data_IF_680180647023
#
_entry.id   IF_680180647023
#
_cell.length_a   1.000
_cell.length_b   1.000
_cell.length_c   1.000
_cell.angle_alpha   90.00
_cell.angle_beta   90.00
_cell.angle_gamma   90.00
#
_symmetry.space_group_name_H-M   'P 1'
#
loop_
_entity.id
_entity.type
_entity.pdbx_description
1 polymer ?
2 non-polymer ?
3 non-polymer ?
4 water ?
#
# COMPACT_ATOMS: atom_id res chain seq x y z
N UNK A 4 -21.31 1.46 -4.49
CA UNK A 4 -22.27 1.00 -3.50
C UNK A 4 -22.25 1.81 -2.19
N UNK A 5 -21.05 2.18 -1.72
CA UNK A 5 -20.88 3.00 -0.52
C UNK A 5 -20.53 4.43 -0.91
N UNK A 6 -20.62 5.34 0.06
CA UNK A 6 -20.34 6.75 -0.20
C UNK A 6 -19.65 7.46 0.96
N UNK A 7 -18.72 8.37 0.65
CA UNK A 7 -18.04 9.13 1.71
C UNK A 7 -19.01 10.01 2.49
N UNK A 8 -18.92 9.92 3.81
CA UNK A 8 -19.73 10.74 4.71
C UNK A 8 -19.14 12.15 4.80
N UNK A 9 -19.98 13.17 4.61
CA UNK A 9 -19.52 14.55 4.65
C UNK A 9 -19.38 15.04 6.10
N UNK A 10 -18.31 15.78 6.38
CA UNK A 10 -18.02 16.24 7.71
C UNK A 10 -18.00 17.77 7.74
N UNK A 11 -18.54 18.36 8.81
CA UNK A 11 -18.53 19.81 8.94
C UNK A 11 -17.08 20.31 9.02
N UNK A 12 -16.78 21.37 8.27
CA UNK A 12 -15.40 21.85 8.22
C UNK A 12 -14.90 22.32 9.58
N UNK A 13 -15.80 22.74 10.46
CA UNK A 13 -15.33 23.29 11.72
C UNK A 13 -14.98 22.22 12.75
N UNK A 14 -15.25 20.95 12.46
CA UNK A 14 -14.83 19.86 13.33
C UNK A 14 -13.33 19.55 13.20
N UNK A 15 -12.67 20.04 12.16
CA UNK A 15 -11.32 19.63 11.82
C UNK A 15 -10.34 20.75 12.14
N UNK A 16 -9.23 20.40 12.78
CA UNK A 16 -8.10 21.30 12.98
C UNK A 16 -6.88 20.64 12.36
N UNK A 17 -6.30 21.29 11.36
CA UNK A 17 -5.11 20.81 10.68
C UNK A 17 -3.89 21.20 11.52
N UNK A 18 -2.99 20.24 11.74
CA UNK A 18 -1.91 20.45 12.71
C UNK A 18 -0.52 20.55 12.09
N UNK A 19 -0.13 19.59 11.24
CA UNK A 19 1.28 19.50 10.83
C UNK A 19 1.41 18.54 9.65
N UNK A 20 2.50 18.70 8.92
CA UNK A 20 2.73 17.93 7.69
C UNK A 20 3.18 16.50 8.00
N UNK A 21 2.52 15.53 7.39
CA UNK A 21 2.96 14.13 7.44
C UNK A 21 3.76 13.71 6.22
N UNK A 22 3.38 14.18 5.04
CA UNK A 22 4.09 13.81 3.83
C UNK A 22 3.63 14.66 2.67
N UNK A 23 4.58 15.10 1.85
CA UNK A 23 4.30 15.91 0.67
C UNK A 23 4.85 15.21 -0.56
N UNK A 24 4.11 15.33 -1.66
CA UNK A 24 4.59 14.79 -2.91
C UNK A 24 3.97 15.52 -4.08
N UNK A 25 4.17 14.99 -5.29
CA UNK A 25 3.49 15.56 -6.45
C UNK A 25 1.99 15.36 -6.34
N UNK A 26 1.57 14.27 -5.69
CA UNK A 26 0.15 13.98 -5.50
C UNK A 26 -0.55 15.12 -4.78
N UNK A 27 0.12 15.73 -3.82
CA UNK A 27 -0.49 16.70 -2.92
C UNK A 27 0.23 16.73 -1.58
N UNK A 28 -0.56 16.78 -0.51
CA UNK A 28 -0.01 16.99 0.83
C UNK A 28 -0.93 16.28 1.84
N UNK A 29 -0.34 15.51 2.74
CA UNK A 29 -1.07 14.83 3.81
C UNK A 29 -0.67 15.48 5.12
N UNK A 30 -1.65 15.92 5.89
CA UNK A 30 -1.42 16.57 7.17
C UNK A 30 -1.91 15.69 8.30
N UNK A 31 -1.25 15.80 9.45
CA UNK A 31 -1.83 15.33 10.70
C UNK A 31 -2.83 16.37 11.19
N UNK A 32 -3.95 15.91 11.75
CA UNK A 32 -5.05 16.78 12.14
C UNK A 32 -5.82 16.16 13.30
N UNK A 33 -6.82 16.88 13.80
CA UNK A 33 -7.74 16.30 14.78
C UNK A 33 -9.18 16.61 14.41
N UNK A 34 -10.06 15.67 14.74
CA UNK A 34 -11.49 15.77 14.45
C UNK A 34 -12.26 15.77 15.76
N UNK A 35 -13.02 16.84 16.00
CA UNK A 35 -13.78 16.99 17.26
C UNK A 35 -15.26 17.02 16.91
N UNK A 36 -15.83 15.85 16.75
CA UNK A 36 -17.26 15.77 16.53
C UNK A 36 -17.99 16.04 17.85
N UNK A 37 -18.99 16.91 17.86
CA UNK A 37 -19.66 17.28 19.12
C UNK A 37 -20.18 16.05 19.86
N UNK A 38 -19.97 16.06 21.18
CA UNK A 38 -20.34 15.01 22.13
C UNK A 38 -19.50 13.74 21.99
N UNK A 39 -18.56 13.69 21.05
CA UNK A 39 -17.64 12.58 20.87
C UNK A 39 -16.23 12.99 21.31
N UNK A 40 -15.38 12.04 21.68
CA UNK A 40 -14.00 12.41 22.02
C UNK A 40 -13.23 12.89 20.79
N UNK A 41 -12.26 13.76 21.04
CA UNK A 41 -11.37 14.22 19.98
C UNK A 41 -10.43 13.10 19.55
N UNK A 42 -10.26 12.92 18.24
CA UNK A 42 -9.39 11.87 17.71
C UNK A 42 -8.38 12.46 16.73
N UNK A 43 -7.19 11.87 16.69
CA UNK A 43 -6.22 12.18 15.65
C UNK A 43 -6.65 11.57 14.32
N UNK A 44 -6.47 12.34 13.24
CA UNK A 44 -6.72 11.85 11.87
C UNK A 44 -5.62 12.36 10.97
N UNK A 45 -5.65 11.89 9.73
CA UNK A 45 -4.83 12.41 8.64
C UNK A 45 -5.75 13.06 7.62
N UNK A 46 -5.37 14.24 7.14
CA UNK A 46 -6.14 14.98 6.14
C UNK A 46 -5.31 15.14 4.87
N UNK A 47 -5.83 14.63 3.75
CA UNK A 47 -5.15 14.68 2.46
C UNK A 47 -5.79 15.79 1.63
N UNK A 48 -4.97 16.65 1.04
CA UNK A 48 -5.51 17.74 0.22
C UNK A 48 -4.65 17.91 -1.02
N UNK A 49 -4.98 18.94 -1.79
CA UNK A 49 -4.36 19.23 -3.08
C UNK A 49 -3.24 20.24 -2.94
N UNK A 50 -2.31 20.19 -3.88
CA UNK A 50 -1.32 21.25 -4.04
C UNK A 50 -2.03 22.60 -4.11
N UNK A 51 -1.36 23.63 -3.62
CA UNK A 51 -1.87 24.99 -3.79
C UNK A 51 -2.08 25.33 -5.26
N UNK A 52 -1.25 24.77 -6.13
CA UNK A 52 -1.43 24.87 -7.58
C UNK A 52 -2.61 23.98 -7.99
N UNK A 53 -3.79 24.57 -8.11
CA UNK A 53 -5.00 23.80 -8.27
C UNK A 53 -5.22 23.43 -9.74
N UNK A 54 -6.14 22.49 -9.94
CA UNK A 54 -6.71 22.18 -11.24
C UNK A 54 -7.91 21.26 -11.00
N UNK A 55 -9.04 21.52 -11.68
CA UNK A 55 -10.28 20.83 -11.34
C UNK A 55 -10.26 19.34 -11.68
N UNK A 56 -9.39 18.92 -12.61
CA UNK A 56 -9.24 17.49 -12.82
C UNK A 56 -8.55 16.82 -11.64
N UNK A 57 -7.76 17.58 -10.87
CA UNK A 57 -7.12 17.02 -9.67
C UNK A 57 -8.10 16.95 -8.50
N UNK A 58 -9.05 17.88 -8.41
CA UNK A 58 -10.13 17.75 -7.42
C UNK A 58 -10.93 16.49 -7.68
N UNK A 59 -11.24 16.19 -8.94
CA UNK A 59 -12.05 15.02 -9.25
C UNK A 59 -11.31 13.71 -8.97
N UNK A 60 -10.00 13.68 -9.24
CA UNK A 60 -9.22 12.49 -8.93
C UNK A 60 -9.20 12.22 -7.42
N UNK A 61 -9.11 13.29 -6.63
CA UNK A 61 -9.11 13.13 -5.19
C UNK A 61 -10.44 12.60 -4.71
N UNK A 62 -11.54 13.14 -5.25
CA UNK A 62 -12.87 12.65 -4.91
C UNK A 62 -13.09 11.22 -5.40
N UNK A 63 -12.48 10.85 -6.51
CA UNK A 63 -12.56 9.46 -6.93
C UNK A 63 -11.77 8.56 -5.98
N UNK A 64 -10.58 9.00 -5.55
CA UNK A 64 -9.83 8.26 -4.54
C UNK A 64 -10.69 7.98 -3.32
N UNK A 65 -11.40 9.01 -2.83
CA UNK A 65 -12.25 8.85 -1.64
C UNK A 65 -13.34 7.82 -1.88
N UNK A 66 -13.98 7.85 -3.05
CA UNK A 66 -15.06 6.91 -3.34
C UNK A 66 -14.56 5.48 -3.36
N UNK A 67 -13.39 5.25 -3.96
CA UNK A 67 -12.78 3.92 -3.91
C UNK A 67 -12.56 3.50 -2.46
N UNK A 68 -11.99 4.39 -1.65
CA UNK A 68 -11.70 4.05 -0.26
C UNK A 68 -12.96 3.82 0.56
N UNK A 69 -14.07 4.48 0.22
CA UNK A 69 -15.30 4.28 0.97
C UNK A 69 -15.88 2.88 0.80
N UNK A 70 -15.48 2.14 -0.22
CA UNK A 70 -15.93 0.76 -0.37
C UNK A 70 -15.21 -0.20 0.56
N UNK A 71 -14.05 0.19 1.10
CA UNK A 71 -13.22 -0.68 1.93
C UNK A 71 -13.63 -0.55 3.39
N UNK A 72 -13.81 -1.68 4.06
CA UNK A 72 -13.99 -1.68 5.51
C UNK A 72 -13.30 -2.94 6.02
N UNK A 73 -12.01 -2.81 6.31
CA UNK A 73 -11.18 -3.97 6.61
C UNK A 73 -10.07 -3.55 7.56
N UNK A 74 -9.68 -4.47 8.44
CA UNK A 74 -8.69 -4.14 9.46
C UNK A 74 -7.31 -3.84 8.87
N UNK A 75 -7.04 -4.24 7.62
CA UNK A 75 -5.73 -4.09 7.00
C UNK A 75 -5.77 -3.15 5.80
N UNK A 76 -6.73 -2.22 5.78
CA UNK A 76 -6.79 -1.12 4.83
C UNK A 76 -7.04 0.17 5.61
N UNK A 77 -6.22 1.21 5.36
CA UNK A 77 -6.41 2.51 6.05
C UNK A 77 -7.83 3.00 5.81
N UNK A 78 -8.55 3.32 6.90
CA UNK A 78 -9.97 3.62 6.79
C UNK A 78 -10.26 5.04 6.35
N UNK A 79 -11.38 5.21 5.65
CA UNK A 79 -11.89 6.53 5.31
C UNK A 79 -12.85 7.00 6.38
N UNK A 80 -12.57 8.17 6.96
CA UNK A 80 -13.47 8.72 7.97
C UNK A 80 -14.51 9.65 7.33
N UNK A 81 -14.14 10.38 6.28
CA UNK A 81 -15.08 11.26 5.64
C UNK A 81 -14.38 12.27 4.75
N UNK A 82 -15.17 13.20 4.22
CA UNK A 82 -14.65 14.22 3.32
C UNK A 82 -15.20 15.58 3.73
N UNK A 83 -14.45 16.62 3.39
CA UNK A 83 -14.90 18.00 3.52
C UNK A 83 -14.90 18.60 2.12
N UNK A 84 -16.10 18.75 1.53
CA UNK A 84 -16.24 19.23 0.17
C UNK A 84 -16.91 20.59 0.04
N UNK A 85 -17.68 21.03 1.04
CA UNK A 85 -18.27 22.36 1.02
C UNK A 85 -17.21 23.39 1.39
N UNK A 86 -16.97 24.35 0.51
CA UNK A 86 -15.92 25.33 0.74
C UNK A 86 -14.60 24.89 0.11
N UNK A 87 -13.52 25.48 0.61
CA UNK A 87 -12.16 25.26 0.10
C UNK A 87 -11.19 25.61 1.22
N UNK A 88 -10.11 24.84 1.42
CA UNK A 88 -9.68 23.64 0.67
C UNK A 88 -10.54 22.40 0.88
N UNK A 89 -10.40 21.42 0.02
CA UNK A 89 -11.09 20.14 0.17
C UNK A 89 -10.17 19.21 0.95
N UNK A 90 -10.76 18.40 1.83
CA UNK A 90 -10.00 17.47 2.64
C UNK A 90 -10.62 16.08 2.55
N UNK A 91 -9.78 15.07 2.38
CA UNK A 91 -10.15 13.67 2.59
C UNK A 91 -9.56 13.24 3.92
N UNK A 92 -10.42 12.87 4.87
CA UNK A 92 -10.04 12.58 6.25
C UNK A 92 -9.94 11.07 6.42
N UNK A 93 -8.75 10.59 6.79
CA UNK A 93 -8.44 9.17 6.87
C UNK A 93 -7.99 8.79 8.27
N UNK A 94 -7.98 7.49 8.54
CA UNK A 94 -7.45 6.96 9.78
C UNK A 94 -5.99 7.36 9.97
N UNK A 95 -5.64 7.71 11.20
CA UNK A 95 -4.28 8.11 11.55
C UNK A 95 -3.48 6.89 11.96
N UNK A 96 -2.25 6.79 11.43
CA UNK A 96 -1.39 5.60 11.59
C UNK A 96 -0.12 6.05 12.32
N UNK A 97 -0.14 5.90 13.65
CA UNK A 97 0.85 6.56 14.50
C UNK A 97 2.29 6.15 14.17
N UNK A 98 2.52 4.92 13.71
CA UNK A 98 3.88 4.40 13.61
C UNK A 98 4.48 4.49 12.21
N UNK A 99 3.82 5.18 11.28
CA UNK A 99 4.46 5.50 10.02
C UNK A 99 4.53 4.33 9.07
N UNK A 100 5.45 4.42 8.12
CA UNK A 100 5.50 3.45 7.03
C UNK A 100 6.20 2.18 7.46
N UNK A 101 5.73 1.05 6.92
CA UNK A 101 6.40 -0.22 7.12
C UNK A 101 7.87 -0.16 6.73
N UNK A 102 8.18 0.55 5.63
CA UNK A 102 9.57 0.67 5.19
C UNK A 102 10.47 1.26 6.25
N UNK A 103 10.12 2.47 6.74
CA UNK A 103 10.94 3.13 7.75
C UNK A 103 11.12 2.26 8.99
N UNK A 104 10.05 1.58 9.40
CA UNK A 104 10.12 0.79 10.62
C UNK A 104 11.15 -0.34 10.47
N UNK A 105 11.03 -1.16 9.42
CA UNK A 105 11.97 -2.29 9.32
C UNK A 105 13.39 -1.82 9.07
N UNK A 106 13.56 -0.63 8.49
CA UNK A 106 14.92 -0.14 8.26
C UNK A 106 15.59 0.33 9.55
N UNK A 107 14.80 0.78 10.53
CA UNK A 107 15.34 1.52 11.67
C UNK A 107 15.08 0.90 13.03
N UNK A 108 14.27 -0.15 13.11
CA UNK A 108 13.94 -0.81 14.36
C UNK A 108 14.35 -2.28 14.29
N UNK A 109 14.52 -2.85 15.48
CA UNK A 109 14.67 -4.29 15.63
C UNK A 109 13.30 -4.94 15.60
N UNK A 110 13.13 -5.94 14.74
CA UNK A 110 11.89 -6.68 14.54
C UNK A 110 12.17 -8.17 14.64
N UNK A 111 11.21 -8.94 15.18
CA UNK A 111 11.38 -10.38 15.34
C UNK A 111 10.84 -11.12 14.14
N UNK A 112 11.27 -12.38 13.94
CA UNK A 112 10.69 -13.20 12.86
C UNK A 112 9.16 -13.32 12.92
N UNK A 113 8.54 -13.40 14.11
CA UNK A 113 7.09 -13.52 14.15
C UNK A 113 6.42 -12.22 13.72
N UNK A 114 7.05 -11.09 13.95
CA UNK A 114 6.49 -9.84 13.44
C UNK A 114 6.57 -9.81 11.92
N UNK A 115 7.70 -10.26 11.35
CA UNK A 115 7.88 -10.18 9.91
C UNK A 115 6.85 -11.01 9.15
N UNK A 116 6.51 -12.19 9.68
CA UNK A 116 5.52 -13.01 8.98
C UNK A 116 4.11 -12.48 9.17
N UNK A 117 3.78 -11.91 10.34
CA UNK A 117 2.44 -11.41 10.58
C UNK A 117 2.14 -10.18 9.73
N UNK A 118 3.09 -9.24 9.67
CA UNK A 118 2.96 -8.09 8.76
C UNK A 118 2.74 -8.55 7.32
N UNK A 119 3.46 -9.57 6.88
CA UNK A 119 3.25 -10.11 5.54
C UNK A 119 1.82 -10.61 5.36
N UNK A 120 1.32 -11.39 6.33
CA UNK A 120 -0.03 -11.93 6.21
C UNK A 120 -1.07 -10.82 6.29
N UNK A 121 -0.80 -9.79 7.08
CA UNK A 121 -1.77 -8.70 7.20
C UNK A 121 -1.93 -7.95 5.88
N UNK A 122 -0.82 -7.69 5.20
CA UNK A 122 -0.89 -6.98 3.92
C UNK A 122 -1.60 -7.85 2.87
N UNK A 123 -1.33 -9.15 2.86
CA UNK A 123 -2.04 -10.03 1.93
C UNK A 123 -3.55 -10.01 2.20
N UNK A 124 -3.93 -9.95 3.47
CA UNK A 124 -5.34 -9.87 3.85
C UNK A 124 -5.98 -8.60 3.34
N UNK A 125 -5.28 -7.48 3.42
CA UNK A 125 -5.85 -6.25 2.92
C UNK A 125 -5.97 -6.23 1.41
N UNK A 126 -4.93 -6.71 0.71
CA UNK A 126 -4.99 -6.82 -0.75
C UNK A 126 -6.09 -7.79 -1.20
N UNK A 127 -6.27 -8.91 -0.48
CA UNK A 127 -7.34 -9.85 -0.83
C UNK A 127 -8.69 -9.14 -0.81
N UNK A 128 -8.92 -8.33 0.22
CA UNK A 128 -10.18 -7.58 0.33
C UNK A 128 -10.34 -6.60 -0.81
N UNK A 129 -9.27 -5.87 -1.15
CA UNK A 129 -9.31 -4.93 -2.28
C UNK A 129 -9.71 -5.65 -3.57
N UNK A 130 -9.06 -6.78 -3.86
CA UNK A 130 -9.39 -7.54 -5.05
C UNK A 130 -10.81 -8.09 -5.00
N UNK A 131 -11.28 -8.49 -3.82
CA UNK A 131 -12.63 -9.02 -3.69
C UNK A 131 -13.70 -7.97 -3.92
N UNK A 132 -13.34 -6.69 -3.96
CA UNK A 132 -14.28 -5.63 -4.28
C UNK A 132 -14.20 -5.19 -5.74
N UNK A 133 -13.30 -5.76 -6.52
CA UNK A 133 -13.20 -5.44 -7.93
C UNK A 133 -12.19 -4.38 -8.30
N UNK A 134 -11.16 -4.17 -7.47
CA UNK A 134 -10.17 -3.14 -7.72
C UNK A 134 -8.77 -3.74 -7.75
N UNK A 135 -7.85 -3.02 -8.37
CA UNK A 135 -6.42 -3.34 -8.32
C UNK A 135 -5.67 -2.09 -7.89
N UNK A 136 -4.58 -2.29 -7.14
CA UNK A 136 -3.89 -1.18 -6.47
C UNK A 136 -2.90 -0.48 -7.40
N UNK A 137 -2.07 -1.26 -8.09
CA UNK A 137 -1.13 -0.83 -9.12
C UNK A 137 0.04 -0.02 -8.57
N UNK A 138 0.28 -0.04 -7.23
CA UNK A 138 1.34 0.76 -6.65
C UNK A 138 1.82 0.21 -5.29
N UNK A 139 1.80 -1.10 -5.10
CA UNK A 139 2.14 -1.68 -3.80
C UNK A 139 3.66 -1.71 -3.59
N UNK A 140 4.09 -1.32 -2.39
CA UNK A 140 5.49 -1.30 -1.96
C UNK A 140 5.51 -0.99 -0.46
N UNK A 141 6.65 -1.27 0.20
CA UNK A 141 6.65 -1.13 1.66
C UNK A 141 6.47 0.32 2.11
N UNK A 142 6.89 1.30 1.31
CA UNK A 142 6.64 2.69 1.66
C UNK A 142 5.17 3.08 1.58
N UNK A 143 4.32 2.24 0.99
CA UNK A 143 2.90 2.53 0.83
C UNK A 143 2.02 1.76 1.81
N UNK A 144 2.62 1.02 2.74
CA UNK A 144 1.93 0.34 3.83
C UNK A 144 2.25 1.08 5.12
N UNK A 145 1.23 1.36 5.93
CA UNK A 145 1.41 2.07 7.20
C UNK A 145 1.12 1.15 8.38
N UNK A 146 1.64 1.54 9.56
CA UNK A 146 1.56 0.79 10.81
C UNK A 146 0.78 1.59 11.86
N UNK A 147 -0.24 0.97 12.47
CA UNK A 147 -1.06 1.64 13.48
C UNK A 147 -0.33 1.67 14.84
N UNK A 148 -1.01 2.14 15.89
CA UNK A 148 -0.40 2.15 17.23
C UNK A 148 -0.12 0.74 17.75
N UNK A 149 -0.94 -0.23 17.35
CA UNK A 149 -0.74 -1.64 17.66
C UNK A 149 0.21 -2.35 16.71
N UNK A 150 0.87 -1.61 15.81
CA UNK A 150 1.72 -2.18 14.76
C UNK A 150 0.96 -3.14 13.85
N UNK A 151 -0.31 -2.88 13.60
CA UNK A 151 -1.05 -3.56 12.54
C UNK A 151 -0.74 -2.93 11.19
N UNK A 152 -0.36 -3.75 10.20
CA UNK A 152 -0.06 -3.25 8.85
C UNK A 152 -1.33 -3.02 8.06
N UNK A 153 -1.36 -1.92 7.28
CA UNK A 153 -2.56 -1.52 6.54
C UNK A 153 -2.19 -0.85 5.22
N UNK A 154 -2.84 -1.28 4.14
CA UNK A 154 -2.56 -0.75 2.82
C UNK A 154 -3.11 0.66 2.70
N UNK A 155 -2.29 1.58 2.20
CA UNK A 155 -2.65 2.98 1.99
C UNK A 155 -2.34 3.38 0.55
N UNK A 156 -2.67 4.64 0.24
CA UNK A 156 -2.37 5.30 -1.04
C UNK A 156 -3.06 4.65 -2.23
N UNK A 157 -4.33 5.02 -2.45
CA UNK A 157 -5.12 4.53 -3.56
C UNK A 157 -5.11 5.48 -4.75
N UNK A 158 -4.09 6.33 -4.87
CA UNK A 158 -4.04 7.30 -5.95
C UNK A 158 -4.13 6.68 -7.34
N UNK A 159 -3.57 5.48 -7.52
CA UNK A 159 -3.50 4.85 -8.83
C UNK A 159 -4.43 3.64 -8.95
N UNK A 160 -5.24 3.35 -7.94
CA UNK A 160 -6.09 2.17 -7.98
C UNK A 160 -7.21 2.35 -9.01
N UNK A 161 -7.57 1.25 -9.68
CA UNK A 161 -8.60 1.27 -10.72
C UNK A 161 -9.47 0.03 -10.63
N UNK A 162 -10.74 0.17 -11.03
CA UNK A 162 -11.62 -0.98 -11.17
C UNK A 162 -10.98 -2.02 -12.06
N UNK A 163 -11.06 -3.28 -11.63
CA UNK A 163 -10.47 -4.39 -12.38
C UNK A 163 -11.17 -4.59 -13.73
N UNK A 164 -12.47 -4.34 -13.79
CA UNK A 164 -13.25 -4.69 -14.97
C UNK A 164 -12.80 -3.94 -16.23
N UNK A 165 -12.13 -2.80 -16.07
CA UNK A 165 -11.63 -2.02 -17.22
C UNK A 165 -10.53 -2.77 -17.97
N UNK A 171 0.18 4.42 -18.11
CA UNK A 171 0.35 4.47 -16.65
C UNK A 171 0.73 5.88 -16.19
N UNK A 172 1.61 5.98 -15.19
CA UNK A 172 2.01 7.28 -14.66
C UNK A 172 2.94 8.00 -15.64
N UNK A 173 4.08 7.40 -15.94
CA UNK A 173 5.04 8.00 -16.85
C UNK A 173 6.48 7.67 -16.49
N UNK A 174 7.32 8.70 -16.34
CA UNK A 174 8.69 8.51 -15.91
C UNK A 174 8.86 8.12 -14.46
N UNK A 175 7.76 7.96 -13.73
CA UNK A 175 7.77 7.62 -12.32
C UNK A 175 7.53 6.13 -12.06
N UNK A 176 7.39 5.33 -13.11
CA UNK A 176 7.12 3.90 -13.00
C UNK A 176 8.07 3.27 -11.98
N UNK A 177 7.55 2.70 -10.88
CA UNK A 177 8.43 1.98 -9.93
C UNK A 177 8.88 0.64 -10.51
N UNK A 178 9.92 0.70 -11.34
CA UNK A 178 10.38 -0.46 -12.12
C UNK A 178 10.68 -1.66 -11.22
N UNK A 179 11.26 -1.40 -10.05
CA UNK A 179 11.69 -2.51 -9.19
C UNK A 179 10.53 -3.31 -8.60
N UNK A 180 9.30 -2.78 -8.64
CA UNK A 180 8.13 -3.48 -8.12
C UNK A 180 7.16 -3.96 -9.18
N UNK A 181 7.48 -3.80 -10.47
CA UNK A 181 6.54 -4.01 -11.57
C UNK A 181 6.83 -5.29 -12.34
N UNK A 182 5.80 -6.11 -12.52
CA UNK A 182 5.94 -7.37 -13.22
C UNK A 182 6.35 -7.15 -14.68
N UNK A 183 7.08 -8.09 -15.28
CA UNK A 183 7.51 -7.94 -16.69
C UNK A 183 6.39 -7.61 -17.66
N UNK A 184 5.24 -8.26 -17.52
CA UNK A 184 4.15 -8.05 -18.47
C UNK A 184 3.58 -6.64 -18.36
N UNK A 185 3.69 -6.01 -17.18
CA UNK A 185 3.17 -4.66 -16.98
C UNK A 185 4.14 -3.61 -17.51
N UNK A 186 5.43 -3.91 -17.44
CA UNK A 186 6.43 -3.02 -18.03
C UNK A 186 6.35 -3.01 -19.56
N UNK A 187 6.29 -4.20 -20.16
CA UNK A 187 6.40 -4.37 -21.60
C UNK A 187 5.08 -4.21 -22.34
N UNK A 188 3.99 -4.78 -21.81
CA UNK A 188 2.70 -4.77 -22.48
C UNK A 188 1.68 -3.86 -21.81
N UNK A 189 2.05 -3.22 -20.70
CA UNK A 189 1.13 -2.38 -19.93
C UNK A 189 -0.10 -3.16 -19.46
N UNK A 190 0.09 -4.43 -19.13
CA UNK A 190 -1.00 -5.26 -18.62
C UNK A 190 -0.92 -5.26 -17.10
N UNK A 191 -1.79 -4.49 -16.45
CA UNK A 191 -1.90 -4.48 -14.99
C UNK A 191 -3.11 -5.28 -14.56
N UNK A 192 -2.95 -6.06 -13.49
CA UNK A 192 -3.98 -7.01 -13.11
C UNK A 192 -3.74 -7.42 -11.66
N UNK A 193 -4.64 -8.26 -11.16
CA UNK A 193 -4.50 -8.80 -9.82
C UNK A 193 -3.17 -9.52 -9.65
N UNK A 194 -2.63 -10.10 -10.72
CA UNK A 194 -1.38 -10.84 -10.62
C UNK A 194 -0.14 -9.94 -10.72
N UNK A 195 -0.23 -8.73 -11.28
CA UNK A 195 0.87 -7.81 -11.08
C UNK A 195 0.87 -7.21 -9.66
N UNK A 196 -0.29 -7.02 -9.03
CA UNK A 196 -0.31 -6.69 -7.59
C UNK A 196 0.42 -7.77 -6.78
N UNK A 197 0.22 -9.03 -7.16
CA UNK A 197 0.85 -10.15 -6.46
C UNK A 197 2.38 -10.09 -6.60
N UNK A 198 2.87 -9.86 -7.83
CA UNK A 198 4.32 -9.69 -8.04
C UNK A 198 4.87 -8.61 -7.12
N UNK A 199 4.18 -7.46 -7.05
CA UNK A 199 4.65 -6.36 -6.22
C UNK A 199 4.70 -6.77 -4.75
N UNK A 200 3.73 -7.56 -4.30
CA UNK A 200 3.72 -8.03 -2.91
C UNK A 200 4.95 -8.90 -2.63
N UNK A 201 5.35 -9.73 -3.60
CA UNK A 201 6.60 -10.46 -3.44
C UNK A 201 7.76 -9.54 -3.15
N UNK A 202 7.84 -8.41 -3.86
CA UNK A 202 8.95 -7.48 -3.66
C UNK A 202 8.85 -6.83 -2.28
N UNK A 203 7.61 -6.55 -1.85
CA UNK A 203 7.39 -6.02 -0.50
C UNK A 203 7.90 -6.99 0.57
N UNK A 204 7.62 -8.28 0.41
CA UNK A 204 8.16 -9.27 1.34
C UNK A 204 9.67 -9.24 1.36
N UNK A 205 10.30 -9.12 0.20
CA UNK A 205 11.77 -8.99 0.16
C UNK A 205 12.24 -7.79 1.00
N UNK A 206 11.54 -6.66 0.89
CA UNK A 206 11.89 -5.47 1.67
C UNK A 206 11.76 -5.71 3.16
N UNK A 207 10.73 -6.46 3.57
CA UNK A 207 10.49 -6.75 4.97
C UNK A 207 11.67 -7.52 5.57
N UNK A 208 12.31 -8.38 4.77
CA UNK A 208 13.38 -9.25 5.24
C UNK A 208 14.79 -8.75 4.90
N UNK A 209 14.93 -7.50 4.50
CA UNK A 209 16.22 -6.90 4.24
C UNK A 209 16.24 -5.52 4.89
N UNK A 210 17.39 -4.88 4.90
CA UNK A 210 17.43 -3.56 5.52
C UNK A 210 18.01 -2.51 4.58
N UNK A 211 18.20 -2.85 3.30
CA UNK A 211 18.58 -1.91 2.26
C UNK A 211 17.36 -1.11 1.79
N UNK A 212 17.64 0.06 1.21
CA UNK A 212 16.57 0.94 0.76
C UNK A 212 15.95 0.46 -0.54
N UNK A 213 16.74 -0.14 -1.43
CA UNK A 213 16.24 -0.49 -2.76
C UNK A 213 16.44 -1.97 -3.06
N UNK A 214 15.40 -2.68 -3.47
CA UNK A 214 15.60 -4.01 -4.06
C UNK A 214 16.44 -3.90 -5.32
N UNK A 215 17.19 -4.97 -5.60
CA UNK A 215 18.16 -5.00 -6.71
C UNK A 215 19.23 -3.93 -6.48
N UNK A 216 19.78 -3.90 -5.27
CA UNK A 216 20.74 -2.87 -4.93
C UNK A 216 21.98 -3.04 -5.80
N UNK A 217 22.49 -1.93 -6.32
CA UNK A 217 23.61 -1.94 -7.21
C UNK A 217 23.26 -1.95 -8.68
N UNK A 218 21.97 -2.06 -9.04
CA UNK A 218 21.49 -2.03 -10.42
C UNK A 218 20.60 -0.82 -10.65
N UNK A 219 20.73 -0.20 -11.82
CA UNK A 219 19.80 0.86 -12.18
C UNK A 219 18.52 0.26 -12.77
N UNK A 220 17.59 1.13 -13.13
CA UNK A 220 16.25 0.70 -13.52
C UNK A 220 16.26 -0.07 -14.84
N UNK A 221 17.10 0.32 -15.80
CA UNK A 221 17.13 -0.40 -17.07
C UNK A 221 17.80 -1.75 -16.91
N UNK A 222 18.84 -1.81 -16.09
CA UNK A 222 19.45 -3.09 -15.77
C UNK A 222 18.46 -4.03 -15.08
N UNK A 223 17.64 -3.50 -14.15
CA UNK A 223 16.65 -4.35 -13.50
C UNK A 223 15.71 -4.96 -14.53
N UNK A 224 15.16 -4.12 -15.42
CA UNK A 224 14.18 -4.61 -16.39
C UNK A 224 14.77 -5.68 -17.29
N UNK A 225 15.96 -5.45 -17.83
CA UNK A 225 16.53 -6.42 -18.76
C UNK A 225 16.82 -7.73 -18.05
N UNK A 226 17.39 -7.65 -16.83
CA UNK A 226 17.74 -8.86 -16.09
C UNK A 226 16.50 -9.66 -15.72
N UNK A 227 15.44 -8.97 -15.28
CA UNK A 227 14.23 -9.64 -14.79
C UNK A 227 13.45 -10.27 -15.95
N UNK A 228 13.33 -9.56 -17.07
CA UNK A 228 12.63 -10.16 -18.20
C UNK A 228 13.36 -11.37 -18.75
N UNK A 229 14.68 -11.43 -18.55
CA UNK A 229 15.48 -12.57 -18.98
C UNK A 229 15.57 -13.67 -17.93
N UNK A 230 14.86 -13.54 -16.80
CA UNK A 230 14.73 -14.63 -15.85
C UNK A 230 15.45 -14.46 -14.54
N UNK A 231 16.23 -13.40 -14.32
CA UNK A 231 16.81 -13.20 -12.99
C UNK A 231 15.71 -13.01 -11.96
N UNK A 232 15.94 -13.59 -10.77
CA UNK A 232 15.10 -13.36 -9.58
C UNK A 232 15.99 -13.13 -8.37
N UNK A 233 15.50 -12.29 -7.43
CA UNK A 233 16.26 -12.04 -6.22
C UNK A 233 16.44 -13.32 -5.41
N UNK A 234 17.61 -13.53 -4.82
CA UNK A 234 17.85 -14.71 -4.00
C UNK A 234 17.46 -14.49 -2.54
N UNK A 235 17.43 -15.59 -1.80
CA UNK A 235 16.88 -15.61 -0.45
C UNK A 235 17.70 -14.77 0.53
N UNK A 236 17.11 -13.76 1.17
CA UNK A 236 17.87 -12.98 2.17
C UNK A 236 18.38 -13.87 3.31
N UNK A 237 19.58 -13.55 3.81
CA UNK A 237 20.20 -14.42 4.83
C UNK A 237 19.27 -14.66 6.02
N UNK A 238 18.48 -13.66 6.41
CA UNK A 238 17.66 -13.76 7.60
C UNK A 238 16.20 -14.12 7.28
N UNK A 239 15.94 -14.68 6.08
CA UNK A 239 14.58 -15.09 5.71
C UNK A 239 14.42 -16.59 5.86
N UNK A 240 13.38 -17.08 6.55
CA UNK A 240 13.18 -18.53 6.62
C UNK A 240 12.87 -19.14 5.26
N UNK A 241 13.39 -20.34 5.03
CA UNK A 241 13.18 -21.00 3.74
C UNK A 241 11.72 -21.19 3.37
N UNK A 242 10.80 -21.53 4.27
CA UNK A 242 9.38 -21.62 3.85
C UNK A 242 8.80 -20.29 3.43
N UNK A 243 9.27 -19.18 4.02
CA UNK A 243 8.80 -17.86 3.64
C UNK A 243 9.29 -17.49 2.25
N UNK A 244 10.57 -17.73 1.97
CA UNK A 244 11.10 -17.43 0.64
C UNK A 244 10.43 -18.26 -0.43
N UNK A 245 9.96 -19.47 -0.10
CA UNK A 245 9.20 -20.26 -1.06
C UNK A 245 7.97 -19.49 -1.52
N UNK A 246 7.21 -18.96 -0.57
CA UNK A 246 6.02 -18.16 -0.88
C UNK A 246 6.40 -16.93 -1.70
N UNK A 247 7.41 -16.19 -1.24
CA UNK A 247 7.92 -15.03 -1.97
C UNK A 247 8.23 -15.37 -3.42
N UNK A 248 8.85 -16.54 -3.65
CA UNK A 248 9.26 -16.92 -5.00
C UNK A 248 8.09 -17.16 -5.94
N UNK A 249 6.97 -17.67 -5.43
CA UNK A 249 5.81 -17.96 -6.29
C UNK A 249 5.18 -16.69 -6.84
N UNK A 250 5.30 -15.58 -6.13
CA UNK A 250 4.75 -14.31 -6.60
C UNK A 250 5.48 -13.80 -7.84
N UNK A 251 6.64 -14.37 -8.17
CA UNK A 251 7.46 -13.93 -9.29
C UNK A 251 7.54 -14.94 -10.43
N UNK A 252 6.61 -15.87 -10.51
CA UNK A 252 6.62 -16.77 -11.65
C UNK A 252 6.40 -15.94 -12.92
N UNK A 253 7.11 -16.32 -13.99
CA UNK A 253 7.04 -15.56 -15.23
C UNK A 253 5.62 -15.49 -15.76
N UNK A 254 4.93 -16.64 -15.79
CA UNK A 254 3.55 -16.74 -16.28
C UNK A 254 2.61 -16.26 -15.19
N UNK A 255 1.92 -15.14 -15.43
CA UNK A 255 1.11 -14.54 -14.38
C UNK A 255 -0.02 -15.46 -13.93
N UNK A 256 -0.52 -16.32 -14.83
CA UNK A 256 -1.61 -17.20 -14.48
C UNK A 256 -1.20 -18.27 -13.48
N UNK A 257 0.10 -18.54 -13.34
CA UNK A 257 0.58 -19.50 -12.36
C UNK A 257 0.82 -18.90 -10.99
N UNK A 258 0.87 -17.57 -10.88
CA UNK A 258 1.06 -16.92 -9.59
C UNK A 258 -0.16 -17.14 -8.71
N UNK A 259 0.03 -17.29 -7.41
CA UNK A 259 -1.12 -17.52 -6.52
C UNK A 259 -1.97 -16.26 -6.40
N UNK A 260 -3.21 -16.46 -5.97
CA UNK A 260 -4.06 -15.33 -5.58
C UNK A 260 -3.73 -14.89 -4.16
N UNK A 261 -4.16 -13.67 -3.83
CA UNK A 261 -4.01 -13.20 -2.46
C UNK A 261 -4.74 -14.07 -1.45
N UNK A 262 -5.86 -14.70 -1.85
CA UNK A 262 -6.54 -15.59 -0.92
C UNK A 262 -5.67 -16.80 -0.57
N UNK A 263 -4.97 -17.36 -1.55
CA UNK A 263 -4.04 -18.45 -1.28
C UNK A 263 -2.86 -17.98 -0.42
N UNK A 264 -2.33 -16.79 -0.72
CA UNK A 264 -1.20 -16.25 0.03
C UNK A 264 -1.55 -16.06 1.50
N UNK A 265 -2.72 -15.46 1.79
CA UNK A 265 -3.16 -15.31 3.18
C UNK A 265 -3.11 -16.64 3.91
N UNK A 266 -3.61 -17.69 3.27
CA UNK A 266 -3.69 -19.00 3.91
C UNK A 266 -2.31 -19.60 4.14
N UNK A 267 -1.43 -19.54 3.13
CA UNK A 267 -0.08 -20.07 3.32
C UNK A 267 0.65 -19.32 4.43
N UNK A 268 0.54 -17.99 4.44
CA UNK A 268 1.19 -17.19 5.46
C UNK A 268 0.58 -17.45 6.85
N UNK A 269 -0.74 -17.60 6.92
CA UNK A 269 -1.39 -17.87 8.21
C UNK A 269 -0.88 -19.17 8.82
N UNK A 270 -0.62 -20.19 7.98
CA UNK A 270 -0.10 -21.45 8.48
C UNK A 270 1.27 -21.26 9.14
N UNK A 271 2.13 -20.41 8.57
CA UNK A 271 3.44 -20.17 9.18
C UNK A 271 3.35 -19.27 10.39
N UNK A 272 2.35 -18.39 10.41
CA UNK A 272 2.19 -17.44 11.52
C UNK A 272 2.06 -18.14 12.86
N UNK A 273 1.45 -19.33 12.88
CA UNK A 273 1.37 -20.16 14.08
C UNK A 273 2.29 -21.38 14.00
N UNK A 274 3.42 -21.22 13.30
CA UNK A 274 4.44 -22.25 13.19
C UNK A 274 5.56 -21.93 14.17
N UNK A 275 5.99 -22.94 14.92
CA UNK A 275 7.04 -22.73 15.92
C UNK A 275 8.40 -22.49 15.27
N UNK A 276 8.69 -23.20 14.18
CA UNK A 276 9.99 -23.12 13.51
C UNK A 276 10.21 -21.75 12.84
X LIG B 1 3.04 10.22 3.84
X LIG B 1 3.64 9.52 4.88
X LIG B 1 4.51 8.36 4.40
X LIG B 1 4.55 8.32 2.87
X LIG B 1 3.10 8.24 2.36
X LIG B 1 2.38 9.50 2.84
X LIG B 1 2.49 10.50 1.69
X LIG B 1 0.96 9.24 3.19
X LIG B 1 0.55 9.03 4.51
X LIG B 1 1.29 9.05 5.70
X LIG B 1 0.64 8.83 6.93
X LIG B 1 -0.77 8.60 6.96
X LIG B 1 -1.49 8.58 5.76
X LIG B 1 -0.84 8.80 4.55
X LIG B 1 -1.28 8.85 3.15
X LIG B 1 -0.14 9.12 2.36
X LIG B 1 -0.29 9.21 0.96
X LIG B 1 -1.55 9.04 0.41
X LIG B 1 -2.66 8.80 1.21
X LIG B 1 -2.55 8.69 2.59
X LIG B 1 -2.93 8.31 6.12
X LIG B 1 -2.97 8.17 7.58
X LIG B 1 -1.73 8.33 8.06
X LIG B 1 -1.46 8.28 9.26
X LIG B 1 1.70 8.89 7.94
X LIG B 1 2.92 9.16 7.26
X LIG B 1 4.11 9.29 7.98
X LIG B 1 4.06 9.14 9.37
X LIG B 1 2.86 8.88 10.02
X LIG B 1 1.66 8.77 9.32
X LIG B 1 2.64 9.22 5.90
X LIG B 1 2.55 7.14 3.04
X LIG B 1 1.86 6.29 2.14
X LIG B 1 5.35 7.16 2.39
X LIG B 1 5.37 7.16 0.91
X LIG C 1 13.11 6.10 -18.87
X LIG C 1 12.17 7.10 -18.58
X LIG C 1 12.34 7.78 -17.22
X LIG C 1 13.48 7.13 -16.41
X LIG C 1 13.27 5.60 -16.46
X LIG C 1 13.30 5.10 -17.92
X LIG C 1 14.77 4.68 -18.04
X LIG C 1 12.33 3.98 -18.02
X LIG C 1 10.99 4.21 -18.37
X LIG C 1 10.33 5.40 -18.72
X LIG C 1 8.96 5.37 -19.04
X LIG C 1 8.25 4.14 -19.00
X LIG C 1 8.92 2.97 -18.64
X LIG C 1 10.27 3.00 -18.33
X LIG C 1 11.22 1.97 -17.93
X LIG C 1 12.47 2.62 -17.74
X LIG C 1 13.57 1.82 -17.35
X LIG C 1 13.37 0.46 -17.18
X LIG C 1 12.14 -0.14 -17.37
X LIG C 1 11.04 0.59 -17.76
X LIG C 1 7.91 1.85 -18.70
X LIG C 1 6.64 2.47 -19.10
X LIG C 1 6.84 3.79 -19.27
X LIG C 1 5.97 4.57 -19.61
X LIG C 1 8.60 6.76 -19.36
X LIG C 1 9.78 7.53 -19.21
X LIG C 1 9.76 8.91 -19.45
X LIG C 1 8.55 9.48 -19.83
X LIG C 1 7.41 8.72 -19.97
X LIG C 1 7.39 7.35 -19.75
X LIG C 1 10.79 6.66 -18.82
X LIG C 1 12.00 5.35 -15.83
X LIG C 1 12.23 4.48 -14.72
X LIG C 1 13.43 7.59 -15.02
X LIG C 1 13.88 9.00 -15.02
X LIG D 1 8.68 7.01 4.18
X LIG D 1 9.45 8.23 4.58
X LIG D 1 7.81 6.65 5.36
X LIG D 1 9.61 5.85 3.85
X LIG D 1 7.82 7.31 2.97
#
# INVERSE_FOLDING_TARGET
MQLSKEPRELNREWLIVLSELGQGAFGIVYEASLSEPKAPEIQVAAKSLRKDAMDNEREELLEEALVMAQMEHANVVGLIGVITKGRPIYVVLEHMRNGSLKDYVMNKTCTPAQQVTWSRQVASGMAHIHSLGFIHRDLAARNVLLSASLTAKVADFGLARESTDDAYYRSRGGNVPVRWTAPEALEDNIFSEKSDVWAFGVLMYEVYTKAAMPYTGWNNQRVWIEVTNGFRLPCPADCPLPVFKIMSMCWLHDRHERPSFETLVKALAALETDSDMSSLFQS
STU O4 C25 C24 C23 C22 C21 C26 N2 C18 C19 C6 C7 C10 C11 C12 C17 C16 C15 C14 C13 C9 N1 C8 O5 C5 C20 C1 C2 C3 C4 N3 O6 C27 N4 C28
STU O4 C25 C24 C23 C22 C21 C26 N2 C18 C19 C6 C7 C10 C11 C12 C17 C16 C15 C14 C13 C9 N1 C8 O5 C5 C20 C1 C2 C3 C4 N3 O6 C27 N4 C28
PO4 P O1 O2 O3 O4
#
